data_IF_257671933972
#
_entry.id   IF_257671933972
#
_cell.length_a   1.000
_cell.length_b   1.000
_cell.length_c   1.000
_cell.angle_alpha   90.00
_cell.angle_beta   90.00
_cell.angle_gamma   90.00
#
_symmetry.space_group_name_H-M   'P 1'
#
loop_
_entity.id
_entity.type
_entity.pdbx_description
1 polymer ?
#
# COMPACT_ATOMS: atom_id res chain seq x y z
N UNK A 1 -17.24 8.84 -33.22
CA UNK A 1 -16.58 8.61 -32.43
C UNK A 1 -15.60 9.72 -32.34
N UNK A 2 -15.38 10.49 -31.67
CA UNK A 2 -14.22 11.29 -31.48
C UNK A 2 -13.21 10.52 -30.59
N UNK A 3 -12.00 10.38 -30.42
CA UNK A 3 -11.12 9.40 -30.51
C UNK A 3 -10.47 10.81 -29.32
N UNK A 4 -10.81 10.68 -28.08
CA UNK A 4 -10.11 11.61 -27.19
C UNK A 4 -8.23 11.29 -26.86
N UNK A 5 -7.50 11.56 -27.68
CA UNK A 5 -6.26 11.43 -27.56
C UNK A 5 -5.22 11.97 -26.51
N UNK A 6 -5.57 10.88 -25.73
CA UNK A 6 -4.73 11.81 -23.97
C UNK A 6 -3.28 12.84 -24.23
N UNK A 7 -2.50 12.46 -25.23
CA UNK A 7 -1.51 12.82 -25.23
C UNK A 7 -1.40 14.29 -25.84
N UNK A 8 -2.55 14.54 -26.33
CA UNK A 8 -2.98 16.44 -27.06
C UNK A 8 -3.35 16.72 -25.55
N UNK A 9 -4.65 15.90 -24.65
CA UNK A 9 -5.34 16.65 -23.82
C UNK A 9 -4.44 16.84 -22.59
N UNK A 10 -3.48 15.78 -22.16
CA UNK A 10 -2.75 15.90 -21.12
C UNK A 10 -2.06 17.15 -21.12
N UNK A 11 -1.20 17.38 -22.08
CA UNK A 11 -0.21 18.42 -22.87
C UNK A 11 -0.86 19.88 -22.45
N UNK A 12 -2.46 20.13 -22.86
CA UNK A 12 -3.12 21.19 -23.11
C UNK A 12 -3.69 21.67 -21.46
N UNK A 13 -3.53 20.30 -20.95
CA UNK A 13 -4.03 20.76 -18.99
C UNK A 13 -2.78 20.98 -18.68
N UNK A 14 -1.99 20.23 -18.81
CA UNK A 14 -0.51 21.01 -18.19
C UNK A 14 -0.69 22.31 -18.24
N UNK A 15 -0.41 23.14 -19.64
CA UNK A 15 -0.11 24.73 -20.10
C UNK A 15 -1.22 25.31 -19.48
N UNK A 16 -2.41 24.37 -19.21
CA UNK A 16 -3.60 25.61 -18.58
C UNK A 16 -3.37 25.27 -16.93
N UNK A 17 -3.00 24.45 -16.57
CA UNK A 17 -2.53 24.60 -14.91
C UNK A 17 -1.05 25.62 -15.07
N UNK A 18 -0.15 25.73 -15.80
CA UNK A 18 0.82 26.05 -15.64
C UNK A 18 0.52 27.88 -15.80
N UNK A 19 -0.67 28.23 -16.43
CA UNK A 19 -1.02 29.63 -16.39
C UNK A 19 -1.75 30.16 -15.28
N UNK A 20 -2.37 29.21 -15.02
CA UNK A 20 -3.45 29.10 -14.02
C UNK A 20 -2.81 29.98 -12.99
N UNK A 21 -2.87 31.45 -12.26
CA UNK A 21 -2.21 31.98 -10.95
C UNK A 21 -3.09 31.60 -9.78
N UNK A 22 -3.92 30.39 -9.58
CA UNK A 22 -4.70 30.46 -8.61
C UNK A 22 -3.97 28.75 -7.83
N UNK A 23 -2.81 28.58 -8.46
CA UNK A 23 -2.31 27.89 -7.03
C UNK A 23 -0.83 28.71 -6.25
N UNK A 24 -0.74 30.25 -7.39
CA UNK A 24 0.38 30.77 -6.23
C UNK A 24 -0.77 31.78 -5.29
N UNK A 25 -1.51 31.87 -5.53
CA UNK A 25 -2.42 32.42 -4.55
C UNK A 25 -2.73 31.55 -3.30
N UNK A 26 -3.15 30.09 -3.86
CA UNK A 26 -3.12 29.47 -2.56
C UNK A 26 -1.53 29.19 -1.88
N UNK A 27 -0.56 28.92 -2.50
CA UNK A 27 0.55 29.24 -2.48
C UNK A 27 0.91 30.25 -0.86
N UNK A 28 0.16 31.54 -1.15
CA UNK A 28 0.43 32.61 0.39
C UNK A 28 -0.22 32.15 1.15
N UNK A 29 -1.34 31.39 1.19
CA UNK A 29 -1.71 31.02 2.49
C UNK A 29 -1.33 29.73 3.93
N UNK A 30 0.27 29.21 2.72
CA UNK A 30 0.96 28.33 3.14
C UNK A 30 2.15 29.37 3.30
N UNK A 31 2.24 30.81 3.45
CA UNK A 31 3.51 31.34 4.14
C UNK A 31 3.22 32.21 5.02
N UNK A 32 4.45 32.26 6.38
CA UNK A 32 4.75 33.36 7.27
C UNK A 32 4.68 35.03 6.99
N UNK A 33 4.92 35.73 8.21
CA UNK A 33 4.93 37.09 7.72
C UNK A 33 5.91 37.49 6.90
N UNK A 34 7.20 36.64 6.74
CA UNK A 34 8.11 37.08 6.04
C UNK A 34 8.04 36.69 4.82
N UNK A 35 7.02 35.96 4.42
CA UNK A 35 6.88 35.52 3.29
C UNK A 35 7.92 34.02 2.85
N UNK A 36 7.98 33.19 4.33
CA UNK A 36 8.46 32.02 4.06
C UNK A 36 7.85 31.25 3.55
N UNK A 37 7.55 29.84 3.09
CA UNK A 37 6.36 28.70 2.98
C UNK A 37 6.99 28.23 4.53
N UNK A 38 5.84 27.90 4.73
CA UNK A 38 5.53 26.85 5.75
C UNK A 38 5.02 25.64 5.09
N UNK A 39 6.48 24.69 5.48
CA UNK A 39 5.96 23.38 4.86
C UNK A 39 4.55 22.84 6.07
N UNK A 40 3.80 22.43 5.88
CA UNK A 40 3.23 21.31 6.69
C UNK A 40 3.99 20.04 6.78
N UNK A 41 4.29 19.92 7.94
CA UNK A 41 4.83 18.75 8.70
C UNK A 41 4.09 17.26 7.98
N UNK A 42 5.20 17.02 6.99
CA UNK A 42 4.48 15.75 6.20
C UNK A 42 5.19 14.55 7.14
N UNK A 43 4.50 13.86 7.69
CA UNK A 43 4.88 12.58 7.80
C UNK A 43 5.00 11.55 6.84
N UNK A 44 6.15 11.86 5.99
CA UNK A 44 6.91 11.12 5.14
C UNK A 44 6.98 9.36 5.82
N UNK A 45 6.56 8.40 5.19
CA UNK A 45 6.81 7.27 5.89
C UNK A 45 8.17 6.93 5.36
N UNK A 46 9.08 7.09 6.52
CA UNK A 46 10.54 7.55 5.78
C UNK A 46 10.69 5.95 5.83
N UNK A 47 10.98 5.76 3.98
CA UNK A 47 11.46 4.45 3.89
C UNK A 47 12.91 4.41 3.39
N UNK A 48 13.99 5.20 4.31
CA UNK A 48 15.22 5.24 4.15
C UNK A 48 16.24 4.26 4.91
N UNK A 49 15.23 3.50 6.35
CA UNK A 49 15.93 2.21 6.89
C UNK A 49 15.88 0.75 5.68
N UNK A 50 15.31 1.42 5.13
CA UNK A 50 14.74 0.18 4.07
C UNK A 50 15.97 -0.30 2.90
N UNK A 51 16.69 0.66 2.67
CA UNK A 51 17.63 0.95 1.21
C UNK A 51 19.13 1.08 1.62
N UNK A 52 19.67 0.58 2.78
CA UNK A 52 20.44 -0.15 3.27
C UNK A 52 21.81 -0.89 2.17
N UNK A 53 22.09 -0.63 1.33
CA UNK A 53 23.22 -1.17 0.39
C UNK A 53 24.18 -2.34 1.93
N UNK A 54 23.06 -3.51 1.98
CA UNK A 54 23.62 -4.01 2.37
C UNK A 54 25.02 -5.11 1.71
N UNK A 55 26.28 -5.36 2.34
CA UNK A 55 27.46 -6.06 1.19
C UNK A 55 27.16 -7.08 0.78
N UNK A 56 27.20 -7.57 -0.41
CA UNK A 56 27.24 -8.90 -0.88
C UNK A 56 26.06 -9.33 -1.71
N UNK A 57 24.62 -8.82 -1.53
CA UNK A 57 23.86 -9.47 -2.75
C UNK A 57 24.29 -9.45 -3.74
N UNK A 58 23.73 -10.09 -4.44
CA UNK A 58 24.00 -10.81 -6.12
C UNK A 58 22.86 -9.80 -6.56
N UNK A 59 23.24 -9.64 -7.86
CA UNK A 59 22.17 -8.62 -9.23
C UNK A 59 20.87 -8.80 -8.98
N UNK A 60 20.37 -10.71 -9.05
CA UNK A 60 19.26 -11.34 -8.94
C UNK A 60 18.60 -10.51 -7.58
N UNK A 61 19.24 -10.43 -6.57
CA UNK A 61 18.50 -10.13 -5.01
C UNK A 61 18.69 -8.85 -4.89
N UNK A 62 19.37 -8.32 -6.28
CA UNK A 62 19.24 -6.36 -5.86
C UNK A 62 17.76 -5.87 -6.89
N UNK A 63 17.96 -6.69 -7.89
CA UNK A 63 16.46 -6.90 -8.78
C UNK A 63 15.72 -7.39 -7.71
N UNK A 64 14.99 -8.29 -6.79
CA UNK A 64 13.94 -8.81 -6.21
C UNK A 64 13.69 -7.75 -5.23
N UNK A 65 14.67 -7.00 -4.33
CA UNK A 65 14.65 -5.99 -3.27
C UNK A 65 14.13 -5.04 -3.92
N UNK A 66 14.47 -4.42 -5.20
CA UNK A 66 13.81 -3.28 -6.15
C UNK A 66 12.01 -3.50 -6.16
N UNK A 67 12.08 -4.56 -6.46
CA UNK A 67 10.57 -5.14 -6.94
C UNK A 67 9.45 -5.28 -5.53
N UNK A 68 10.39 -5.52 -4.18
CA UNK A 68 9.28 -5.91 -3.10
C UNK A 68 9.40 -4.73 -2.62
N UNK A 69 10.25 -3.88 -2.94
CA UNK A 69 9.98 -2.34 -2.61
C UNK A 69 8.63 -1.22 -3.22
N UNK A 70 8.92 -1.66 -4.57
CA UNK A 70 7.82 -1.49 -5.57
C UNK A 70 6.56 -1.70 -4.61
N UNK A 71 6.17 -3.22 -4.49
CA UNK A 71 4.90 -4.09 -4.82
C UNK A 71 4.62 -3.43 -3.21
N UNK A 72 5.78 -3.07 -1.97
CA UNK A 72 5.37 -2.51 -0.83
C UNK A 72 4.67 -1.19 -1.16
N UNK A 73 5.39 -0.06 -1.90
CA UNK A 73 4.65 1.27 -1.82
C UNK A 73 3.78 1.59 -2.71
N UNK A 74 3.15 0.77 -4.14
CA UNK A 74 1.98 0.03 -4.32
C UNK A 74 0.75 0.17 -3.44
N UNK A 75 1.22 -0.78 -2.56
CA UNK A 75 -0.13 -1.60 -1.59
C UNK A 75 -0.30 -0.49 -0.93
N UNK A 76 0.75 0.17 0.25
CA UNK A 76 0.56 1.26 1.01
C UNK A 76 0.07 2.63 0.50
N UNK A 77 0.74 2.95 -0.87
CA UNK A 77 -0.34 3.89 -1.17
C UNK A 77 -1.57 3.57 -1.98
N UNK A 78 -2.64 2.71 -1.67
CA UNK A 78 -3.75 2.02 -2.22
C UNK A 78 -3.54 2.60 -4.01
N UNK A 79 -2.71 2.36 -4.57
CA UNK A 79 -2.62 1.92 -6.07
C UNK A 79 -2.69 0.66 -6.54
N UNK A 80 -3.87 0.57 -7.18
CA UNK A 80 -3.96 -0.62 -8.38
C UNK A 80 -3.09 -1.60 -8.74
N UNK A 81 -3.05 -2.58 -8.61
CA UNK A 81 -2.25 -3.74 -8.92
C UNK A 81 -1.85 -3.43 -10.56
N UNK A 82 -2.76 -3.42 -11.94
CA UNK A 82 -2.79 -2.89 -12.94
C UNK A 82 -1.81 -1.75 -13.40
N UNK A 83 -1.28 -0.72 -11.97
CA UNK A 83 -0.25 -0.23 -12.25
C UNK A 83 0.78 -1.01 -12.84
N UNK A 84 1.13 -1.39 -11.96
CA UNK A 84 2.46 -2.79 -11.99
C UNK A 84 2.80 -2.96 -13.73
N UNK A 85 1.77 -2.80 -14.25
CA UNK A 85 1.79 -3.25 -16.19
C UNK A 85 2.45 -2.50 -16.55
N UNK A 86 1.63 -0.84 -16.46
CA UNK A 86 2.39 0.17 -16.67
C UNK A 86 3.71 0.44 -16.67
N UNK A 87 3.84 0.77 -14.96
CA UNK A 87 5.34 1.07 -14.40
C UNK A 87 6.52 -0.04 -14.95
N UNK A 88 6.14 -1.21 -15.57
CA UNK A 88 6.99 -2.00 -15.66
C UNK A 88 7.44 -1.86 -16.95
N UNK A 89 6.93 -1.23 -18.15
CA UNK A 89 7.35 -0.54 -19.28
C UNK A 89 7.60 0.94 -19.09
N UNK A 90 7.53 1.46 -18.40
CA UNK A 90 7.84 2.93 -18.13
C UNK A 90 9.14 2.52 -17.14
N UNK A 91 9.32 2.12 -16.32
CA UNK A 91 10.91 1.96 -15.59
C UNK A 91 12.06 1.65 -16.80
N UNK A 92 11.24 0.35 -17.46
CA UNK A 92 12.89 0.07 -18.55
C UNK A 92 13.02 1.41 -19.23
N UNK A 93 12.11 2.17 -20.29
CA UNK A 93 12.40 3.10 -21.13
C UNK A 93 12.60 4.93 -19.97
N UNK A 94 12.54 4.58 -18.84
CA UNK A 94 13.36 5.91 -18.12
C UNK A 94 14.88 5.68 -17.61
N UNK A 95 15.00 4.39 -16.93
CA UNK A 95 16.70 3.49 -17.17
C UNK A 95 17.38 2.26 -17.87
N UNK A 96 17.47 3.19 -19.00
CA UNK A 96 17.79 1.87 -20.47
C UNK A 96 18.72 1.51 -19.83
N UNK A 97 19.87 2.14 -19.24
CA UNK A 97 21.57 2.06 -18.93
C UNK A 97 21.52 0.79 -17.73
N UNK A 98 20.19 0.55 -17.06
CA UNK A 98 20.40 0.04 -15.58
C UNK A 98 19.37 -1.13 -15.89
N UNK A 99 20.69 -2.52 -15.30
CA UNK A 99 20.42 -3.41 -15.31
C UNK A 99 19.82 -4.35 -14.36
N UNK A 100 19.63 -3.32 -13.43
CA UNK A 100 18.47 -3.89 -12.40
C UNK A 100 16.88 -3.40 -13.14
N UNK A 101 16.70 -2.46 -14.26
CA UNK A 101 15.68 -1.53 -14.70
C UNK A 101 15.37 -3.06 -15.65
N UNK A 102 15.86 -3.17 -16.34
CA UNK A 102 15.80 -4.19 -17.38
C UNK A 102 14.93 -5.57 -16.70
N UNK A 103 15.87 -6.00 -15.36
CA UNK A 103 15.22 -6.96 -15.21
C UNK A 103 14.02 -7.18 -13.93
N UNK A 104 13.73 -5.52 -14.03
CA UNK A 104 12.49 -5.44 -13.16
C UNK A 104 11.19 -5.73 -13.79
N UNK A 105 10.78 -7.11 -13.41
CA UNK A 105 9.24 -7.45 -13.97
C UNK A 105 7.93 -7.28 -13.46
N UNK A 106 7.69 -6.76 -12.13
CA UNK A 106 6.65 -6.40 -11.38
C UNK A 106 5.26 -5.92 -11.59
N UNK A 107 5.04 -6.91 -12.95
CA UNK A 107 3.51 -6.49 -13.34
C UNK A 107 2.33 -7.23 -12.62
N UNK A 108 1.11 -6.76 -12.49
CA UNK A 108 0.28 -7.06 -11.95
C UNK A 108 -0.02 -8.58 -11.04
N UNK A 109 0.39 -9.40 -11.56
CA UNK A 109 0.10 -10.39 -11.02
C UNK A 109 1.58 -10.64 -10.01
N UNK A 110 2.64 -10.39 -10.38
CA UNK A 110 3.93 -10.75 -9.67
C UNK A 110 3.71 -9.63 -8.23
N UNK A 111 3.00 -8.32 -8.59
CA UNK A 111 2.53 -7.94 -7.29
C UNK A 111 1.69 -8.25 -6.16
N UNK A 112 0.34 -9.01 -7.35
CA UNK A 112 -0.03 -9.50 -6.20
C UNK A 112 0.16 -10.94 -5.48
N UNK A 113 0.87 -11.38 -5.86
CA UNK A 113 1.75 -13.28 -5.55
C UNK A 113 3.12 -12.69 -4.46
N UNK A 114 3.57 -11.18 -4.62
CA UNK A 114 4.54 -10.54 -4.01
C UNK A 114 3.87 -9.99 -2.33
N UNK A 115 2.53 -9.39 -2.76
CA UNK A 115 1.91 -8.66 -1.55
C UNK A 115 1.28 -10.17 -0.76
N UNK A 116 1.04 -11.14 -1.34
CA UNK A 116 -0.40 -12.09 -0.62
C UNK A 116 0.85 -13.29 0.02
N UNK A 117 1.33 -13.75 -1.09
CA UNK A 117 1.83 -14.94 -0.99
C UNK A 117 3.54 -14.87 -0.40
N UNK A 118 4.22 -13.85 -1.02
CA UNK A 118 5.62 -13.50 -0.37
C UNK A 118 5.77 -12.82 0.71
N UNK A 119 4.81 -11.44 1.18
CA UNK A 119 4.96 -10.67 2.14
C UNK A 119 3.71 -11.00 3.13
N UNK A 120 2.80 -11.39 3.16
CA UNK A 120 1.42 -11.43 3.61
C UNK A 120 1.68 -12.56 4.75
N UNK A 121 2.44 -13.73 4.74
CA UNK A 121 2.49 -14.70 5.71
C UNK A 121 3.57 -13.96 6.68
N UNK A 122 4.43 -13.22 6.22
CA UNK A 122 5.37 -12.51 7.23
C UNK A 122 4.57 -11.40 8.12
N UNK A 123 3.93 -10.48 7.38
CA UNK A 123 2.94 -10.08 8.16
C UNK A 123 1.86 -10.02 9.03
N UNK A 124 1.65 -11.44 8.96
CA UNK A 124 0.74 -12.24 9.66
C UNK A 124 1.23 -12.68 10.96
N UNK A 125 2.40 -13.08 10.25
CA UNK A 125 3.65 -13.83 11.67
C UNK A 125 4.06 -13.02 12.94
N UNK A 126 4.14 -11.58 12.40
CA UNK A 126 4.71 -10.52 13.27
C UNK A 126 3.72 -10.00 13.95
N UNK A 127 1.89 -10.25 13.07
CA UNK A 127 0.98 -9.71 14.46
C UNK A 127 0.96 -11.08 15.40
N UNK A 128 0.62 -11.68 14.87
CA UNK A 128 0.59 -13.34 16.49
C UNK A 128 1.70 -13.21 16.57
N UNK A 129 2.90 -13.04 16.25
CA UNK A 129 3.78 -13.47 17.50
C UNK A 129 3.74 -12.20 18.25
N UNK A 130 3.46 -11.14 18.12
CA UNK A 130 2.87 -9.80 19.38
C UNK A 130 1.87 -10.03 20.00
N UNK A 131 0.36 -10.89 18.88
CA UNK A 131 -0.01 -10.80 20.01
C UNK A 131 -0.11 -12.23 21.23
N UNK A 132 0.88 -12.99 20.46
CA UNK A 132 0.91 -14.47 21.95
C UNK A 132 2.03 -14.45 22.70
N UNK A 133 2.76 -13.08 22.84
CA UNK A 133 3.85 -12.42 24.12
C UNK A 133 2.99 -11.91 25.07
N UNK A 134 4.00 -12.20 26.54
CA UNK A 134 3.43 -12.66 27.58
C UNK A 134 2.65 -11.20 27.91
N UNK A 135 1.36 -10.82 28.37
CA UNK A 135 0.98 -9.70 29.15
C UNK A 135 0.28 -8.77 27.83
N UNK A 136 0.29 -9.14 26.33
CA UNK A 136 -0.20 -8.66 25.40
C UNK A 136 -1.87 -9.19 25.75
N UNK A 137 -2.97 -7.68 25.66
CA UNK A 137 -3.92 -7.75 26.05
C UNK A 137 -4.74 -7.38 24.69
N UNK A 138 -5.65 -7.88 24.92
CA UNK A 138 -6.28 -7.70 22.74
C UNK A 138 -7.94 -7.70 22.39
N UNK A 139 -8.65 -6.79 22.27
CA UNK A 139 -9.72 -7.22 21.62
C UNK A 139 -10.25 -7.54 20.55
N UNK A 140 -10.90 -8.23 20.03
CA UNK A 140 -11.27 -9.11 19.09
C UNK A 140 -12.43 -8.08 18.65
N UNK A 141 -12.08 -7.74 17.03
CA UNK A 141 -13.42 -6.97 16.55
C UNK A 141 -14.01 -7.57 15.52
N UNK A 142 -15.16 -7.68 15.28
CA UNK A 142 -15.76 -8.22 13.95
C UNK A 142 -16.62 -7.76 13.42
N UNK A 143 -16.17 -6.93 12.56
CA UNK A 143 -17.41 -5.87 11.40
C UNK A 143 -17.88 -6.98 9.96
N UNK A 144 -19.36 -6.71 10.00
CA UNK A 144 -19.95 -7.38 8.68
C UNK A 144 -20.54 -6.41 7.86
N UNK A 145 -20.05 -6.75 7.21
CA UNK A 145 -20.26 -5.70 5.78
C UNK A 145 -21.15 -6.38 4.92
N UNK A 146 -22.25 -6.07 4.32
CA UNK A 146 -23.28 -6.40 3.22
C UNK A 146 -22.75 -6.18 2.06
N UNK A 147 -22.34 -7.24 1.07
CA UNK A 147 -21.76 -7.15 -0.58
C UNK A 147 -23.14 -7.33 -1.49
N UNK A 148 -24.18 -6.30 -1.59
CA UNK A 148 -25.42 -6.73 -2.65
C UNK A 148 -24.82 -7.17 -4.03
N UNK A 149 -23.91 -6.83 -4.35
CA UNK A 149 -23.69 -7.34 -6.04
C UNK A 149 -22.50 -8.42 -6.05
N UNK A 150 -22.54 -8.88 -4.97
CA UNK A 150 -21.77 -10.49 -4.71
C UNK A 150 -22.88 -11.28 -4.13
N UNK A 151 -24.03 -10.78 -3.88
CA UNK A 151 -25.02 -11.39 -2.74
C UNK A 151 -24.87 -12.21 -1.63
N UNK A 152 -23.34 -11.83 -1.39
CA UNK A 152 -22.90 -12.44 0.18
C UNK A 152 -22.95 -10.90 1.18
N UNK A 153 -22.21 -11.60 2.28
CA UNK A 153 -21.90 -10.60 3.64
C UNK A 153 -20.31 -10.90 3.28
N UNK A 154 -19.90 -9.70 3.68
CA UNK A 154 -17.78 -9.78 4.63
C UNK A 154 -18.26 -9.79 6.07
N UNK A 155 -17.42 -10.45 6.78
CA UNK A 155 -16.67 -10.58 7.68
C UNK A 155 -15.46 -10.12 7.32
N UNK A 156 -14.97 -9.22 8.56
CA UNK A 156 -13.36 -8.76 8.47
C UNK A 156 -13.38 -9.14 9.96
N UNK A 157 -12.01 -9.43 10.44
CA UNK A 157 -11.99 -9.85 11.65
C UNK A 157 -10.37 -9.44 11.82
N UNK A 158 -10.57 -8.34 12.81
CA UNK A 158 -9.41 -7.73 13.59
C UNK A 158 -9.40 -7.51 14.60
N UNK A 159 -7.69 -7.21 14.85
CA UNK A 159 -7.31 -7.48 16.58
C UNK A 159 -6.41 -5.96 16.84
N UNK A 160 -7.11 -5.34 17.62
CA UNK A 160 -7.09 -4.44 18.63
C UNK A 160 -6.34 -4.46 19.58
N UNK A 161 -4.91 -4.09 19.96
CA UNK A 161 -4.09 -3.73 21.36
C UNK A 161 -3.07 -3.38 21.16
N UNK A 162 -2.30 -2.77 22.05
CA UNK A 162 -1.43 -1.71 22.46
C UNK A 162 -0.37 -2.70 21.79
N UNK A 163 0.01 -2.09 20.91
CA UNK A 163 1.70 -2.59 19.95
C UNK A 163 2.85 -2.24 20.52
N UNK A 164 3.62 -3.00 21.21
CA UNK A 164 4.88 -2.65 21.87
C UNK A 164 6.00 -2.20 21.21
N UNK A 165 5.72 -2.68 20.01
CA UNK A 165 6.63 -2.56 18.23
C UNK A 165 6.15 -1.01 17.96
N UNK A 166 5.08 -0.77 18.06
CA UNK A 166 4.46 0.40 17.14
C UNK A 166 4.50 1.49 18.40
N UNK A 167 4.84 0.95 19.68
CA UNK A 167 4.32 2.45 21.35
C UNK A 167 2.87 2.54 20.85
N UNK A 168 1.75 2.40 20.49
CA UNK A 168 0.29 2.90 20.23
C UNK A 168 -0.48 1.94 20.16
N UNK A 169 -1.37 2.05 20.00
CA UNK A 169 -2.52 1.49 19.85
C UNK A 169 -3.11 1.15 18.34
N UNK A 170 -3.06 -0.05 18.20
CA UNK A 170 -2.81 -0.29 16.22
C UNK A 170 -3.94 -1.57 16.59
N UNK A 171 -4.76 -1.39 15.44
CA UNK A 171 -5.68 -2.21 14.63
C UNK A 171 -5.52 -3.40 13.53
N UNK A 172 -5.04 -4.28 13.67
CA UNK A 172 -4.83 -5.29 12.55
C UNK A 172 -5.32 -6.10 12.02
N UNK A 173 -5.78 -5.97 11.01
CA UNK A 173 -6.85 -6.86 10.32
C UNK A 173 -6.00 -8.29 10.40
N UNK A 174 -6.82 -9.70 10.97
CA UNK A 174 -6.43 -10.44 10.79
C UNK A 174 -6.93 -11.64 9.58
N UNK A 175 -8.22 -11.50 9.11
CA UNK A 175 -8.55 -12.31 7.80
C UNK A 175 -10.11 -11.82 7.44
N UNK A 176 -10.27 -11.47 5.97
CA UNK A 176 -11.82 -11.41 5.42
C UNK A 176 -12.00 -12.64 5.15
N UNK A 177 -13.53 -12.68 5.41
CA UNK A 177 -14.46 -13.80 4.66
C UNK A 177 -15.84 -13.78 4.03
N UNK A 178 -15.79 -14.05 3.04
CA UNK A 178 -17.25 -14.08 2.50
C UNK A 178 -17.91 -15.20 2.58
N UNK A 179 -19.10 -14.61 3.60
CA UNK A 179 -20.13 -15.75 3.96
C UNK A 179 -21.31 -15.56 2.91
N UNK A 180 -22.13 -16.96 2.89
CA UNK A 180 -23.21 -16.94 2.47
C UNK A 180 -24.17 -16.71 3.19
N UNK A 181 -23.88 -16.90 4.20
CA UNK A 181 -25.20 -17.08 5.76
C UNK A 181 -24.21 -16.76 6.62
N UNK A 182 -24.88 -15.81 7.87
CA UNK A 182 -23.68 -15.21 8.80
C UNK A 182 -25.20 -16.00 10.04
N UNK A 183 -24.90 -17.11 10.04
CA UNK A 183 -25.64 -17.47 11.43
C UNK A 183 -24.45 -17.53 12.84
N UNK A 184 -24.96 -17.26 13.87
CA UNK A 184 -24.14 -17.22 14.89
C UNK A 184 -23.16 -18.53 15.00
N UNK A 185 -22.79 -19.55 14.43
CA UNK A 185 -22.05 -20.60 14.10
C UNK A 185 -21.25 -20.86 13.12
N UNK A 186 -21.53 -20.02 12.11
CA UNK A 186 -20.77 -19.55 10.97
C UNK A 186 -19.63 -18.70 11.55
N UNK A 187 -20.29 -17.65 12.35
CA UNK A 187 -19.44 -16.47 12.73
C UNK A 187 -18.41 -16.96 13.79
N UNK A 188 -18.62 -17.43 14.73
CA UNK A 188 -17.86 -18.24 15.72
C UNK A 188 -16.75 -18.93 14.93
N UNK A 189 -17.13 -19.54 13.91
CA UNK A 189 -16.02 -20.78 13.43
C UNK A 189 -15.38 -19.86 12.54
N UNK A 190 -15.55 -19.07 12.17
CA UNK A 190 -14.45 -18.04 10.85
C UNK A 190 -13.75 -16.87 12.07
N UNK A 191 -14.40 -16.57 13.36
CA UNK A 191 -13.29 -15.97 14.50
C UNK A 191 -12.37 -16.43 15.23
N UNK A 192 -12.49 -17.98 15.25
CA UNK A 192 -11.64 -19.30 15.88
C UNK A 192 -10.76 -19.42 14.36
N UNK A 193 -10.83 -19.25 13.30
CA UNK A 193 -10.53 -19.87 12.35
C UNK A 193 -9.01 -18.37 11.94
N UNK A 194 -9.36 -17.38 12.71
CA UNK A 194 -8.86 -16.06 12.29
C UNK A 194 -7.64 -16.15 13.41
N UNK A 195 -8.31 -16.34 14.40
CA UNK A 195 -7.36 -16.85 15.54
C UNK A 195 -6.03 -17.90 16.02
#
# INVERSE_FOLDING_TARGET
NTIINCAQHGVAAVKHHAANKSPVELCTQHRDASGVLKKPATKQVQLESCFATGPGLSEADRATRADTYFAIGVALSGIPYTYGDAATKMILLMFPDSEIAKEFQCGRKKLSYKISDGLGSCFTKAVTDELNRPHTYYTIQNEETLLPEQRCQQLDVMARYFSDTQKRVVVEHLRSYHLGSATTEILLAHVKEAL
#
